data_IF_650261956070
#
_entry.id   IF_650261956070
#
_cell.length_a   1.000
_cell.length_b   1.000
_cell.length_c   1.000
_cell.angle_alpha   90.00
_cell.angle_beta   90.00
_cell.angle_gamma   90.00
#
_symmetry.space_group_name_H-M   'P 1'
#
loop_
_entity.id
_entity.type
_entity.pdbx_description
1 polymer ?
#
# COMPACT_ATOMS: atom_id res chain seq x y z
N UNK A 1 -6.51 17.39 4.70
CA UNK A 1 -5.87 16.38 4.50
C UNK A 1 -4.75 15.86 3.32
N UNK A 2 -3.77 15.63 2.44
CA UNK A 2 -3.44 15.01 1.48
C UNK A 2 -2.55 13.85 1.37
N UNK A 3 -2.09 13.27 0.56
CA UNK A 3 -1.91 12.01 0.36
C UNK A 3 -0.44 11.99 0.72
N UNK A 4 0.23 13.15 0.66
CA UNK A 4 1.48 13.20 1.73
C UNK A 4 1.46 12.58 3.48
N UNK A 5 0.46 13.38 3.57
CA UNK A 5 -0.07 13.63 4.79
C UNK A 5 -0.17 11.89 5.74
N UNK A 6 -0.64 11.28 4.92
CA UNK A 6 -1.02 9.38 5.09
C UNK A 6 -0.26 8.63 4.68
N UNK A 7 0.17 8.62 3.55
CA UNK A 7 0.91 7.52 2.23
C UNK A 7 2.24 6.92 3.37
N UNK A 8 2.18 6.13 2.99
CA UNK A 8 3.86 4.90 3.22
C UNK A 8 4.32 5.52 2.54
N UNK A 9 5.46 6.47 3.03
CA UNK A 9 7.23 6.43 2.59
C UNK A 9 7.93 4.98 2.00
N UNK A 10 8.72 5.72 1.30
CA UNK A 10 9.68 4.14 1.12
C UNK A 10 9.19 2.68 0.71
N UNK A 11 8.48 2.60 -0.64
CA UNK A 11 7.69 1.82 -0.73
C UNK A 11 8.85 0.50 -1.58
N UNK A 12 7.93 -0.14 -0.62
CA UNK A 12 9.00 -1.83 -1.41
C UNK A 12 8.22 -1.56 -3.13
N UNK A 13 9.44 -1.79 -3.97
CA UNK A 13 9.57 -2.29 -5.64
C UNK A 13 10.35 -3.09 -5.80
N UNK A 14 9.99 -3.52 -7.46
CA UNK A 14 10.23 -4.80 -7.56
C UNK A 14 11.13 -4.50 -9.16
N UNK A 15 11.97 -4.64 -9.81
CA UNK A 15 12.42 -4.35 -10.72
C UNK A 15 11.59 -5.11 -12.15
N UNK A 16 11.15 -4.96 -12.91
CA UNK A 16 10.21 -5.75 -14.17
C UNK A 16 11.03 -6.99 -14.65
N UNK A 17 11.93 -6.94 -14.35
CA UNK A 17 12.28 -8.82 -14.43
C UNK A 17 12.53 -9.31 -13.05
N UNK A 18 12.35 -9.24 -12.62
CA UNK A 18 12.04 -9.96 -10.76
C UNK A 18 11.21 -10.70 -11.28
N UNK A 19 11.72 -12.28 -11.03
CA UNK A 19 10.41 -13.38 -11.07
C UNK A 19 9.29 -13.42 -10.07
N UNK A 20 8.37 -14.16 -10.86
CA UNK A 20 7.13 -13.89 -9.86
C UNK A 20 6.90 -15.18 -9.34
N UNK A 21 7.58 -15.68 -8.90
CA UNK A 21 8.48 -16.22 -7.39
C UNK A 21 8.54 -15.52 -6.61
N UNK A 22 9.83 -14.60 -6.92
CA UNK A 22 10.29 -13.77 -5.82
C UNK A 22 9.22 -12.84 -5.58
N UNK A 23 8.23 -12.08 -6.63
CA UNK A 23 7.00 -11.27 -6.08
C UNK A 23 6.60 -11.71 -5.48
N UNK A 24 5.82 -13.14 -5.28
CA UNK A 24 5.37 -13.47 -4.91
C UNK A 24 5.32 -14.11 -3.34
N UNK A 25 6.56 -14.46 -3.24
CA UNK A 25 7.31 -14.44 -1.83
C UNK A 25 7.20 -13.27 -1.19
N UNK A 26 7.82 -12.21 -1.93
CA UNK A 26 7.71 -11.03 -1.07
C UNK A 26 6.51 -10.38 -0.27
N UNK A 27 5.22 -10.54 -1.93
CA UNK A 27 3.98 -10.03 -1.12
C UNK A 27 3.63 -11.06 0.21
N UNK A 28 3.89 -12.23 0.19
CA UNK A 28 3.48 -13.02 1.36
C UNK A 28 4.02 -12.51 2.29
N UNK A 29 6.04 -12.89 2.56
CA UNK A 29 7.11 -12.24 3.55
C UNK A 29 6.12 -10.72 4.13
N UNK A 30 6.36 -9.75 3.32
CA UNK A 30 5.95 -8.66 3.37
C UNK A 30 4.45 -8.25 3.93
N UNK A 31 3.79 -9.08 3.99
CA UNK A 31 2.30 -9.21 4.33
C UNK A 31 1.15 -7.97 3.44
N UNK A 32 2.16 -8.15 2.08
CA UNK A 32 1.30 -6.74 0.97
C UNK A 32 0.64 -7.70 0.40
N UNK A 33 -0.38 -6.87 -0.64
CA UNK A 33 -1.66 -7.12 -1.67
C UNK A 33 -0.80 -6.56 -3.11
N UNK A 34 0.32 -5.70 -3.19
CA UNK A 34 0.89 -5.51 -4.10
C UNK A 34 1.53 -4.67 -4.02
N UNK A 35 2.70 -4.79 -5.22
CA UNK A 35 4.14 -3.93 -5.08
C UNK A 35 4.32 -3.52 -6.60
N UNK A 36 4.67 -1.69 -6.66
CA UNK A 36 4.93 -1.37 -7.86
C UNK A 36 6.45 -2.30 -8.43
N UNK A 37 5.83 -1.74 -9.52
CA UNK A 37 7.43 -2.03 -10.55
C UNK A 37 7.98 -1.14 -11.21
N UNK A 38 9.13 -0.64 -10.78
CA UNK A 38 9.90 0.56 -11.23
C UNK A 38 11.08 -0.11 -11.84
N UNK A 39 11.59 0.84 -13.04
CA UNK A 39 12.78 0.60 -13.85
C UNK A 39 14.07 0.75 -13.64
N UNK A 40 14.80 0.99 -13.95
CA UNK A 40 16.17 1.55 -13.31
C UNK A 40 16.52 2.84 -13.39
N UNK A 41 15.55 3.72 -13.73
CA UNK A 41 15.30 5.39 -13.80
C UNK A 41 14.32 5.90 -12.79
N UNK A 42 14.26 4.58 -11.66
CA UNK A 42 13.10 4.87 -10.64
C UNK A 42 11.85 5.31 -11.37
N UNK A 43 11.72 4.77 -12.80
CA UNK A 43 10.12 5.41 -13.35
C UNK A 43 9.34 4.27 -12.56
N UNK A 44 7.98 4.38 -12.28
CA UNK A 44 6.81 3.30 -12.51
C UNK A 44 5.79 2.72 -13.60
N UNK A 45 6.82 1.65 -13.86
CA UNK A 45 5.82 1.21 -15.56
C UNK A 45 5.21 0.23 -14.88
N UNK A 46 4.96 -0.42 -13.48
CA UNK A 46 3.59 -1.27 -13.45
C UNK A 46 3.48 -1.47 -11.88
N UNK A 47 2.36 -2.24 -11.98
CA UNK A 47 2.18 -2.52 -10.54
C UNK A 47 1.10 -3.99 -10.61
N UNK A 48 2.01 -4.91 -9.27
CA UNK A 48 1.60 -6.81 -9.75
C UNK A 48 0.86 -6.77 -8.55
N UNK A 49 -0.09 -7.24 -8.57
CA UNK A 49 -0.91 -7.66 -7.26
C UNK A 49 -1.05 -9.14 -6.92
N UNK A 50 -1.71 -9.41 -5.90
CA UNK A 50 -2.28 -10.27 -5.78
C UNK A 50 -3.00 -11.45 -6.70
N UNK A 51 -3.75 -10.08 -7.32
CA UNK A 51 -4.83 -10.49 -8.24
C UNK A 51 -4.47 -10.82 -9.37
N UNK A 52 -3.47 -10.66 -9.97
CA UNK A 52 -2.51 -10.66 -11.02
C UNK A 52 -1.50 -11.69 -10.92
N UNK A 53 -1.44 -13.03 -9.64
CA UNK A 53 -1.71 -14.26 -9.69
C UNK A 53 -1.84 -14.82 -9.28
N UNK A 54 -3.54 -14.80 -9.23
CA UNK A 54 -4.66 -15.99 -8.45
C UNK A 54 -4.39 -16.92 -9.66
N UNK A 55 -4.49 -16.75 -10.94
CA UNK A 55 -4.64 -18.01 -12.21
C UNK A 55 -2.90 -17.91 -12.55
N UNK A 56 -2.87 -19.06 -11.91
CA UNK A 56 -1.43 -19.50 -12.35
C UNK A 56 -1.28 -20.93 -12.62
N UNK A 57 -0.97 -21.35 -14.06
CA UNK A 57 -0.26 -22.86 -14.28
C UNK A 57 0.64 -23.59 -13.33
N UNK A 58 1.64 -22.82 -12.63
CA UNK A 58 2.16 -23.61 -11.09
C UNK A 58 1.59 -23.98 -10.63
N UNK A 59 0.49 -23.28 -9.93
CA UNK A 59 -0.65 -23.70 -9.06
C UNK A 59 -2.05 -24.50 -9.40
N UNK A 60 -2.05 -24.71 -11.13
CA UNK A 60 -2.87 -24.98 -11.31
C UNK A 60 -4.56 -24.60 -11.41
N UNK A 61 -4.71 -22.87 -11.09
CA UNK A 61 -5.41 -22.15 -10.85
C UNK A 61 -5.27 -21.38 -12.09
N UNK A 62 -4.93 -21.61 -13.25
CA UNK A 62 -5.33 -21.27 -14.42
C UNK A 62 -6.48 -21.11 -15.06
N UNK A 63 -7.24 -22.47 -14.67
CA UNK A 63 -8.52 -22.97 -15.23
C UNK A 63 -9.38 -21.47 -14.00
N UNK A 64 -9.86 -21.11 -15.36
CA UNK A 64 -11.20 -20.29 -14.95
C UNK A 64 -12.22 -21.34 -14.45
N UNK A 65 -13.07 -20.90 -13.34
CA UNK A 65 -14.12 -21.54 -13.26
C UNK A 65 -15.32 -21.55 -14.43
N UNK A 66 -14.95 -22.74 -15.47
CA UNK A 66 -16.21 -22.94 -16.43
C UNK A 66 -17.61 -22.35 -15.54
N UNK A 67 -18.47 -22.10 -15.64
CA UNK A 67 -19.64 -21.96 -15.16
C UNK A 67 -20.11 -22.08 -13.14
N UNK A 68 -19.92 -20.37 -12.44
CA UNK A 68 -20.32 -20.84 -11.28
C UNK A 68 -21.55 -19.71 -11.29
N UNK A 69 -21.90 -19.41 -12.49
CA UNK A 69 -23.09 -18.13 -12.54
C UNK A 69 -23.85 -18.74 -13.50
N UNK A 70 -24.96 -19.57 -12.62
CA UNK A 70 -26.16 -20.52 -13.95
C UNK A 70 -26.99 -19.25 -14.75
N UNK A 71 -26.04 -18.08 -15.46
CA UNK A 71 -26.70 -17.57 -16.21
C UNK A 71 -25.71 -18.18 -17.97
N UNK A 72 -26.96 -18.51 -18.52
CA UNK A 72 -26.29 -18.91 -20.11
C UNK A 72 -26.06 -17.27 -20.63
N UNK A 73 -24.63 -17.54 -20.50
CA UNK A 73 -24.22 -16.28 -21.71
C UNK A 73 -24.31 -17.08 -22.54
N UNK A 74 -25.16 -16.10 -23.78
CA UNK A 74 -25.16 -16.94 -24.84
C UNK A 74 -24.01 -17.04 -25.96
N UNK A 75 -23.78 -18.17 -26.19
CA UNK A 75 -21.96 -18.65 -27.06
C UNK A 75 -22.01 -17.39 -27.87
N UNK A 76 -22.59 -16.39 -28.39
CA UNK A 76 -22.12 -15.16 -29.48
C UNK A 76 -21.43 -14.15 -28.45
N UNK A 77 -21.46 -14.24 -27.02
CA UNK A 77 -20.69 -13.36 -25.98
C UNK A 77 -19.49 -13.74 -26.08
N UNK A 78 -18.75 -15.12 -26.10
CA UNK A 78 -17.82 -15.70 -26.29
C UNK A 78 -16.74 -15.35 -27.24
N UNK A 79 -17.56 -14.92 -28.53
CA UNK A 79 -16.88 -14.10 -29.49
C UNK A 79 -16.41 -12.80 -29.70
N UNK A 80 -16.58 -11.99 -28.42
CA UNK A 80 -16.41 -10.86 -28.17
C UNK A 80 -15.53 -10.38 -26.95
N UNK A 81 -14.89 -11.61 -26.96
CA UNK A 81 -14.27 -11.41 -26.19
C UNK A 81 -12.60 -11.16 -26.92
N UNK A 82 -11.87 -9.75 -26.93
CA UNK A 82 -11.16 -9.53 -27.89
C UNK A 82 -9.61 -10.59 -27.77
N UNK A 83 -9.51 -10.84 -28.90
CA UNK A 83 -8.05 -11.19 -28.78
C UNK A 83 -7.11 -11.14 -27.95
N UNK A 84 -6.91 -9.39 -27.70
CA UNK A 84 -6.20 -8.99 -26.44
C UNK A 84 -6.32 -9.58 -25.46
N UNK A 85 -7.48 -9.69 -24.95
CA UNK A 85 -8.42 -10.39 -23.88
C UNK A 85 -8.05 -11.56 -23.09
N UNK A 86 -7.79 -12.71 -24.11
CA UNK A 86 -7.19 -13.75 -24.16
C UNK A 86 -5.72 -13.54 -24.15
N UNK A 87 -5.01 -13.12 -25.21
CA UNK A 87 -3.69 -12.98 -25.02
C UNK A 87 -3.07 -12.60 -23.62
N UNK A 88 -3.90 -11.13 -22.65
CA UNK A 88 -3.44 -10.76 -21.57
C UNK A 88 -3.97 -12.22 -20.45
N UNK A 89 -4.91 -12.66 -20.59
CA UNK A 89 -4.74 -13.57 -19.58
C UNK A 89 -3.78 -15.18 -19.55
N UNK A 90 -3.47 -15.45 -20.60
CA UNK A 90 -2.62 -16.03 -21.19
C UNK A 90 -1.39 -15.39 -20.66
N UNK A 91 -0.54 -14.24 -20.97
CA UNK A 91 0.84 -13.58 -20.47
C UNK A 91 0.81 -13.89 -19.08
N UNK A 92 -0.65 -13.24 -18.27
CA UNK A 92 -0.77 -13.33 -16.93
C UNK A 92 -0.38 -14.58 -15.96
N UNK A 93 -1.02 -16.06 -17.12
CA UNK A 93 -1.18 -17.38 -16.32
C UNK A 93 0.20 -18.03 -16.30
N UNK A 94 0.92 -17.46 -17.84
CA UNK A 94 2.34 -18.03 -17.76
C UNK A 94 3.56 -17.69 -17.87
N UNK A 95 3.32 -16.17 -17.84
CA UNK A 95 4.35 -15.26 -17.99
C UNK A 95 5.07 -15.60 -16.36
N UNK A 96 6.61 -15.11 -16.21
CA UNK A 96 8.01 -15.53 -15.46
C UNK A 96 8.16 -14.49 -14.76
N UNK A 97 8.21 -13.19 -15.05
CA UNK A 97 8.62 -12.14 -14.38
C UNK A 97 7.61 -11.01 -14.26
N UNK A 98 8.02 -10.39 -13.28
CA UNK A 98 6.75 -8.73 -12.70
C UNK A 98 6.37 -8.39 -14.08
N UNK A 99 7.35 -8.03 -15.30
CA UNK A 99 7.01 -7.49 -16.55
C UNK A 99 5.90 -8.00 -17.54
N UNK A 100 5.86 -9.10 -17.41
CA UNK A 100 4.91 -10.18 -17.96
C UNK A 100 3.00 -10.52 -17.52
N UNK A 101 3.30 -10.51 -15.84
CA UNK A 101 2.38 -10.11 -15.24
C UNK A 101 1.62 -8.69 -14.58
N UNK A 102 2.65 -7.68 -14.57
CA UNK A 102 2.03 -6.68 -14.08
C UNK A 102 0.92 -5.87 -15.10
N UNK A 103 -0.10 -5.17 -14.00
CA UNK A 103 -0.92 -4.02 -14.81
C UNK A 103 0.17 -3.00 -15.40
N UNK A 104 0.30 -2.51 -16.00
CA UNK A 104 0.86 -1.10 -17.29
C UNK A 104 0.01 -0.23 -16.94
N UNK A 105 -0.91 0.53 -16.94
CA UNK A 105 -2.05 1.05 -16.75
C UNK A 105 -2.23 1.49 -15.40
N UNK A 106 -1.09 1.76 -14.60
CA UNK A 106 -1.12 2.01 -12.89
C UNK A 106 -1.89 3.82 -13.02
N UNK A 107 -2.88 3.57 -12.31
CA UNK A 107 -3.89 4.54 -11.60
C UNK A 107 -2.45 5.14 -10.64
N UNK A 108 -2.38 6.17 -10.12
CA UNK A 108 -1.83 6.89 -9.48
C UNK A 108 -1.87 8.58 -8.96
N UNK A 109 -1.84 9.10 -8.03
CA UNK A 109 -2.15 10.20 -7.69
C UNK A 109 -0.93 11.16 -7.61
N UNK A 110 -0.62 12.38 -7.29
CA UNK A 110 0.03 12.98 -6.39
C UNK A 110 0.11 13.38 -4.97
N UNK A 111 1.58 13.57 -4.88
CA UNK A 111 1.52 13.76 -2.82
C UNK A 111 0.90 14.83 -2.60
N UNK A 112 0.24 15.88 -3.58
CA UNK A 112 -0.59 17.15 -3.40
C UNK A 112 -2.22 16.99 -3.27
N UNK A 113 -2.17 15.59 -3.84
CA UNK A 113 -3.69 15.16 -3.66
C UNK A 113 -4.39 14.93 -2.63
N UNK A 114 -5.86 15.61 -2.69
CA UNK A 114 -6.69 15.68 -1.51
C UNK A 114 -7.06 14.25 -0.84
N UNK A 115 -7.18 14.15 0.40
CA UNK A 115 -7.39 12.79 0.72
C UNK A 115 -8.94 12.52 0.35
N UNK A 116 -9.99 13.10 -0.05
CA UNK A 116 -11.32 12.81 -0.37
C UNK A 116 -11.29 12.55 -1.80
N UNK A 117 -9.99 13.21 -2.42
CA UNK A 117 -10.36 12.45 -4.05
C UNK A 117 -9.22 11.61 -4.03
N UNK A 118 -8.40 10.71 -3.16
CA UNK A 118 -7.79 9.76 -3.01
C UNK A 118 -9.14 8.49 -2.99
N UNK A 119 -9.81 8.80 -1.85
CA UNK A 119 -10.69 7.95 -1.11
C UNK A 119 -11.91 7.68 -2.96
N UNK A 120 -12.32 8.65 -3.17
CA UNK A 120 -13.32 8.57 -4.46
C UNK A 120 -12.50 7.80 -5.38
N UNK A 121 -11.05 7.85 -5.69
CA UNK A 121 -10.35 7.40 -6.73
C UNK A 121 -10.55 5.76 -6.73
N UNK A 122 -9.98 5.64 -5.16
CA UNK A 122 -10.27 3.95 -4.43
C UNK A 122 -11.96 3.44 -4.59
N UNK A 123 -12.47 4.32 -4.78
CA UNK A 123 -13.71 3.35 -4.16
C UNK A 123 -14.47 3.32 -5.73
N UNK A 124 -13.71 4.37 -6.83
CA UNK A 124 -14.65 4.15 -8.37
C UNK A 124 -14.01 3.11 -9.21
N UNK A 125 -12.82 3.37 -8.84
CA UNK A 125 -11.48 2.22 -9.72
C UNK A 125 -11.61 1.05 -8.82
N UNK A 126 -12.76 0.44 -7.56
CA UNK A 126 -12.41 -0.70 -6.75
C UNK A 126 -11.01 -1.29 -6.74
N UNK A 127 -10.63 -0.20 -6.09
CA UNK A 127 -8.42 -0.92 -6.46
C UNK A 127 -8.34 -0.31 -4.32
N UNK A 128 -7.44 -1.71 -4.15
CA UNK A 128 -6.77 -0.96 -2.90
C UNK A 128 -6.20 -0.25 -2.09
N UNK A 129 -5.67 -0.04 -2.92
CA UNK A 129 -4.18 1.08 -3.41
C UNK A 129 -4.06 2.15 -4.19
N UNK A 130 -2.75 2.84 -3.92
CA UNK A 130 -2.92 3.98 -4.96
C UNK A 130 -1.27 4.64 -4.84
N UNK A 131 -0.36 4.32 -6.01
CA UNK A 131 0.67 4.71 -5.74
C UNK A 131 0.76 6.33 -5.79
N UNK A 132 1.59 6.85 -5.09
CA UNK A 132 2.07 8.63 -4.94
C UNK A 132 2.96 8.85 -6.10
N UNK A 133 2.73 10.03 -6.50
CA UNK A 133 4.31 10.35 -7.36
C UNK A 133 4.43 11.64 -6.81
N UNK A 134 5.57 12.08 -7.15
CA UNK A 134 6.31 13.37 -7.58
C UNK A 134 6.93 13.95 -8.34
N UNK A 135 7.11 14.85 -8.98
CA UNK A 135 7.75 14.74 -10.52
C UNK A 135 7.97 13.39 -10.87
N UNK A 136 6.75 12.89 -11.09
CA UNK A 136 7.08 11.03 -12.00
C UNK A 136 7.65 10.34 -11.16
N UNK A 137 8.26 10.43 -9.90
CA UNK A 137 8.85 9.58 -9.45
C UNK A 137 7.99 8.85 -8.44
N UNK A 138 8.02 7.34 -8.23
CA UNK A 138 7.07 6.78 -7.18
C UNK A 138 7.35 7.67 -5.31
N UNK A 139 7.09 8.05 -4.87
CA UNK A 139 7.36 8.57 -3.49
C UNK A 139 6.67 8.21 -2.35
N UNK A 140 5.39 7.23 -2.51
CA UNK A 140 4.73 6.82 -1.27
C UNK A 140 3.91 5.73 -1.78
N UNK A 141 3.22 5.24 -1.42
CA UNK A 141 1.60 4.73 -1.45
C UNK A 141 0.54 4.93 -0.70
N UNK A 142 -0.77 5.27 -0.84
CA UNK A 142 -2.02 5.26 0.29
C UNK A 142 -2.78 3.92 -0.77
N UNK A 143 -3.06 3.71 0.90
CA UNK A 143 -4.46 2.11 0.60
C UNK A 143 -5.49 2.37 1.54
N UNK A 144 -6.42 1.97 1.57
CA UNK A 144 -7.58 1.90 2.42
C UNK A 144 -7.27 2.06 4.09
N UNK A 145 -6.40 1.23 4.51
CA UNK A 145 -6.13 1.14 5.47
C UNK A 145 -5.68 2.52 6.13
N UNK A 146 -5.13 3.49 5.51
CA UNK A 146 -4.22 4.70 5.43
C UNK A 146 -5.36 5.98 5.58
N UNK A 147 -6.70 5.49 4.86
CA UNK A 147 -7.72 6.45 5.21
C UNK A 147 -8.65 6.13 6.00
N UNK A 148 -8.64 4.88 6.27
CA UNK A 148 -9.04 4.81 7.91
C UNK A 148 -8.86 5.11 8.88
N UNK A 149 -7.47 4.98 9.15
CA UNK A 149 -6.66 5.52 9.86
C UNK A 149 -6.64 6.99 10.20
N UNK A 150 -6.63 7.58 9.25
CA UNK A 150 -6.87 9.20 9.13
C UNK A 150 -8.05 9.51 9.68
N UNK A 151 -9.21 8.66 9.07
CA UNK A 151 -10.43 8.81 9.76
C UNK A 151 -10.69 9.03 11.31
N UNK A 152 -10.16 7.79 12.19
CA UNK A 152 -9.93 7.39 12.93
C UNK A 152 -9.36 8.99 14.14
N UNK A 153 -8.10 9.40 13.50
CA UNK A 153 -7.36 10.53 14.64
C UNK A 153 -8.71 11.78 14.18
N UNK A 154 -9.60 11.68 13.35
CA UNK A 154 -10.10 13.29 12.80
C UNK A 154 -11.28 13.13 14.02
N UNK A 155 -11.08 14.29 14.87
CA UNK A 155 -12.01 14.63 15.77
C UNK A 155 -12.93 15.37 14.61
N UNK A 156 -14.27 15.34 15.09
CA UNK A 156 -15.95 15.58 14.14
C UNK A 156 -15.51 17.19 14.02
N UNK A 157 -14.60 17.90 14.16
CA UNK A 157 -14.58 19.34 14.29
C UNK A 157 -14.28 19.62 12.71
N UNK A 158 -15.39 20.04 11.76
CA UNK A 158 -14.87 20.09 10.72
C UNK A 158 -14.03 21.13 10.58
N UNK A 159 -12.74 20.77 9.18
CA UNK A 159 -12.25 22.01 9.08
C UNK A 159 -10.54 22.48 8.95
N UNK A 160 -9.79 21.57 10.10
CA UNK A 160 -8.17 22.01 10.22
C UNK A 160 -7.64 20.44 9.32
N UNK A 161 -7.19 20.82 8.76
CA UNK A 161 -6.47 20.39 7.62
C UNK A 161 -4.55 20.19 8.46
N UNK A 162 -4.22 18.97 8.07
CA UNK A 162 -2.75 18.78 8.69
C UNK A 162 -2.00 20.01 8.19
N UNK A 163 -1.54 20.77 9.45
CA UNK A 163 -0.72 21.83 9.12
C UNK A 163 0.55 21.84 8.70
N UNK A 164 0.99 22.77 8.27
CA UNK A 164 2.59 22.16 7.96
C UNK A 164 3.22 21.99 9.14
N UNK A 165 3.29 22.44 10.11
CA UNK A 165 3.85 22.01 11.17
C UNK A 165 3.94 20.30 11.16
N UNK A 166 1.98 19.72 11.11
CA UNK A 166 2.02 18.50 11.80
C UNK A 166 2.84 17.71 10.26
N UNK A 167 3.52 18.09 9.78
CA UNK A 167 3.75 17.38 8.34
C UNK A 167 5.32 17.60 9.11
N UNK A 168 5.69 18.84 9.11
CA UNK A 168 7.38 18.54 8.90
C UNK A 168 7.73 18.30 10.52
N UNK A 169 6.66 17.81 11.43
CA UNK A 169 7.00 16.75 12.65
C UNK A 169 7.02 15.62 12.24
N UNK A 170 6.02 14.89 11.56
CA UNK A 170 6.19 13.65 10.36
C UNK A 170 7.08 13.74 10.03
N UNK A 171 7.79 13.92 9.17
CA UNK A 171 8.93 14.15 8.07
C UNK A 171 9.89 13.74 9.09
N UNK A 172 10.10 14.81 10.04
CA UNK A 172 11.43 14.80 11.02
C UNK A 172 11.59 13.22 11.47
N UNK A 173 10.50 13.10 12.38
CA UNK A 173 10.48 11.42 12.95
C UNK A 173 10.05 10.51 11.90
N UNK A 174 9.94 10.35 10.85
CA UNK A 174 10.36 9.10 9.92
C UNK A 174 11.80 8.99 9.67
N UNK A 175 12.12 10.38 9.21
CA UNK A 175 13.56 10.45 9.36
C UNK A 175 14.45 9.83 10.81
N UNK A 176 14.37 10.38 11.58
CA UNK A 176 14.90 10.13 12.91
C UNK A 176 14.60 8.71 13.11
N UNK A 177 13.28 7.83 12.73
CA UNK A 177 13.47 6.38 13.00
C UNK A 177 14.86 6.24 11.80
N UNK A 178 13.98 6.08 10.83
CA UNK A 178 14.74 5.66 9.49
C UNK A 178 16.37 5.60 9.96
N UNK A 179 16.80 6.43 10.59
CA UNK A 179 18.22 6.41 11.37
C UNK A 179 18.72 5.93 12.12
N UNK A 180 17.69 4.74 12.80
CA UNK A 180 17.83 3.69 14.07
C UNK A 180 17.98 2.44 13.36
N UNK A 181 19.68 1.94 13.68
CA UNK A 181 19.70 0.64 13.64
C UNK A 181 18.50 -0.51 14.16
N UNK A 182 18.39 -0.43 15.51
CA UNK A 182 17.24 -0.99 15.69
C UNK A 182 15.83 -1.32 15.48
N UNK A 183 15.41 0.07 14.39
CA UNK A 183 14.25 0.41 13.76
C UNK A 183 14.86 -0.32 12.31
N UNK A 184 15.57 -0.05 11.67
CA UNK A 184 16.09 -0.96 10.01
C UNK A 184 16.03 -2.67 10.44
N UNK A 185 16.24 -3.12 11.85
CA UNK A 185 16.39 -4.81 12.01
C UNK A 185 14.80 -5.14 12.07
N UNK A 186 14.06 -4.28 12.64
CA UNK A 186 12.94 -5.07 12.49
C UNK A 186 12.47 -4.99 10.46
N UNK A 187 12.33 -5.81 10.26
CA UNK A 187 11.84 -6.05 8.61
C UNK A 187 10.53 -5.70 8.13
N UNK A 188 9.89 -5.15 9.13
CA UNK A 188 8.56 -4.60 8.82
C UNK A 188 8.62 -2.63 9.11
N UNK A 189 9.32 -2.24 8.77
CA UNK A 189 10.06 -1.19 8.97
C UNK A 189 9.09 -0.22 7.89
N UNK A 190 9.12 -0.92 6.34
CA UNK A 190 8.52 -0.15 5.14
C UNK A 190 7.12 -0.42 5.53
N UNK A 191 6.47 -1.16 6.55
CA UNK A 191 5.39 -0.67 6.84
C UNK A 191 4.77 -0.03 7.53
N UNK A 192 5.68 0.28 8.91
CA UNK A 192 5.54 1.34 9.55
C UNK A 192 5.54 2.76 9.78
N UNK A 193 6.55 3.44 9.28
CA UNK A 193 5.67 4.66 8.53
C UNK A 193 4.39 4.99 8.09
N UNK A 194 3.82 3.86 7.52
CA UNK A 194 1.90 4.11 7.31
C UNK A 194 1.42 4.51 8.44
N UNK A 195 1.79 3.70 9.82
CA UNK A 195 0.87 3.99 10.95
C UNK A 195 1.75 5.21 11.87
N UNK A 196 1.99 5.98 11.23
CA UNK A 196 2.25 7.31 11.80
C UNK A 196 1.43 8.57 11.08
N UNK A 197 0.84 9.18 12.04
CA UNK A 197 -0.15 10.48 11.82
C UNK A 197 0.27 11.53 12.63
N UNK A 198 0.35 12.30 12.06
CA UNK A 198 0.12 13.81 12.83
C UNK A 198 -0.54 14.74 12.77
N UNK A 199 -1.57 15.31 13.69
CA UNK A 199 -2.51 16.38 13.30
C UNK A 199 -2.28 16.98 14.88
N UNK A 200 -2.02 18.51 14.98
CA UNK A 200 -2.33 19.52 15.81
C UNK A 200 -0.90 19.43 16.86
N UNK A 201 0.01 18.69 16.10
CA UNK A 201 1.09 18.47 17.27
C UNK A 201 0.74 16.73 18.12
N UNK A 202 -0.35 16.25 17.75
CA UNK A 202 -0.08 15.13 18.45
C UNK A 202 0.33 14.11 17.38
N UNK A 203 0.86 13.13 17.90
CA UNK A 203 1.70 11.75 17.35
C UNK A 203 1.17 10.51 17.54
N UNK A 204 0.09 10.06 16.51
CA UNK A 204 -0.65 8.72 16.35
C UNK A 204 0.19 8.03 15.42
N UNK A 205 0.39 6.78 16.88
CA UNK A 205 0.91 5.69 16.39
C UNK A 205 0.03 3.99 16.70
N UNK A 206 0.04 3.17 15.37
CA UNK A 206 -0.86 2.22 15.46
C UNK A 206 0.47 1.30 15.58
N UNK A 207 0.43 0.59 16.37
CA UNK A 207 1.34 -0.67 17.08
C UNK A 207 0.51 -1.69 17.18
N UNK A 208 1.29 -2.84 16.52
CA UNK A 208 0.77 -4.44 16.47
C UNK A 208 1.16 -4.40 18.65
N UNK A 209 0.26 -5.18 18.65
CA UNK A 209 0.47 -5.80 20.19
C UNK A 209 1.37 -7.03 20.29
N UNK A 210 1.80 -7.07 18.99
CA UNK A 210 3.53 -8.48 19.32
C UNK A 210 4.61 -7.69 19.47
N UNK A 211 4.25 -6.32 19.52
CA UNK A 211 5.76 -5.26 19.89
C UNK A 211 5.92 -5.01 21.16
N UNK A 212 7.44 -5.15 21.62
CA UNK A 212 7.69 -5.49 22.82
C UNK A 212 7.89 -3.77 24.01
N UNK A 213 7.28 -3.70 24.64
CA UNK A 213 7.54 -2.83 25.82
C UNK A 213 8.12 -1.69 25.23
N UNK A 214 9.90 -2.20 25.30
CA UNK A 214 10.96 -1.70 24.95
C UNK A 214 10.43 -0.92 23.38
N UNK A 215 10.72 -1.37 22.25
CA UNK A 215 10.16 -0.78 21.26
C UNK A 215 9.16 -0.20 21.47
N UNK A 216 8.22 0.18 22.07
CA UNK A 216 7.03 0.78 22.02
C UNK A 216 7.54 2.48 22.94
N UNK A 217 8.35 1.75 23.84
CA UNK A 217 9.27 3.06 24.93
C UNK A 217 9.76 3.92 23.85
N UNK A 218 10.90 2.93 23.04
CA UNK A 218 11.82 3.83 21.92
C UNK A 218 11.00 5.07 20.96
N UNK A 219 9.82 3.99 20.30
CA UNK A 219 9.14 4.74 19.43
C UNK A 219 8.23 6.32 19.97
N UNK A 220 7.95 6.52 21.56
CA UNK A 220 7.15 7.46 21.96
C UNK A 220 8.53 8.45 21.96
N UNK A 221 9.48 8.07 22.92
CA UNK A 221 11.06 8.75 23.05
C UNK A 221 10.93 9.62 22.42
N UNK A 222 11.14 8.54 20.95
CA UNK A 222 11.40 9.35 19.66
C UNK A 222 10.72 10.70 19.11
N UNK A 223 9.35 10.59 19.06
CA UNK A 223 8.51 10.91 18.90
C UNK A 223 8.31 12.25 19.90
N UNK A 224 8.55 11.83 21.23
CA UNK A 224 8.24 13.26 22.47
C UNK A 224 10.04 14.27 21.73
N UNK A 225 10.90 13.53 21.44
CA UNK A 225 12.10 14.60 21.43
C UNK A 225 12.04 15.47 20.05
N UNK A 226 10.86 14.76 19.00
CA UNK A 226 10.71 16.41 17.57
C UNK A 226 10.02 17.32 18.27
N UNK A 227 10.61 18.71 17.50
CA UNK A 227 10.43 20.05 18.21
C UNK A 227 8.58 19.99 17.64
N UNK A 228 7.70 20.58 18.58
CA UNK A 228 6.62 20.63 18.12
C UNK A 228 5.66 19.43 18.49
N UNK A 229 5.85 18.40 18.96
CA UNK A 229 4.96 17.43 19.25
C UNK A 229 4.48 17.87 20.79
N UNK A 230 3.25 17.94 20.83
CA UNK A 230 2.45 18.24 21.83
C UNK A 230 2.48 17.04 22.97
N UNK A 231 1.67 15.55 21.88
CA UNK A 231 1.47 14.45 22.25
C UNK A 231 1.66 13.21 21.55
N UNK A 232 1.63 11.96 22.43
CA UNK A 232 1.67 10.60 21.48
C UNK A 232 0.80 9.84 21.97
N UNK A 233 0.20 9.26 21.24
CA UNK A 233 -1.15 8.41 21.19
C UNK A 233 -0.59 7.07 20.86
N UNK A 234 -0.90 6.26 21.43
CA UNK A 234 -1.04 4.60 20.83
C UNK A 234 -2.38 3.95 20.66
N UNK A 235 -2.08 3.34 19.53
CA UNK A 235 -3.37 2.53 19.34
C UNK A 235 -2.98 1.07 19.14
N UNK A 236 -3.60 0.33 20.11
CA UNK A 236 -2.84 -1.07 19.96
C UNK A 236 -3.99 -1.59 19.04
N UNK A 237 -3.56 -2.26 18.04
CA UNK A 237 -4.02 -3.21 17.20
C UNK A 237 -3.38 -4.53 17.17
N UNK A 238 -4.53 -5.84 17.19
CA UNK A 238 -4.26 -7.25 17.04
C UNK A 238 -2.83 -7.30 15.68
N UNK A 239 -1.92 -8.22 16.35
CA UNK A 239 -0.97 -8.47 15.09
C UNK A 239 -1.45 -9.15 13.64
N UNK A 240 -2.33 -9.72 13.74
CA UNK A 240 -3.57 -10.38 12.73
C UNK A 240 -3.43 -8.89 12.03
N UNK A 241 -4.08 -7.76 12.50
CA UNK A 241 -4.69 -6.70 11.51
C UNK A 241 -3.41 -5.79 10.29
N UNK A 242 -2.27 -6.00 10.80
CA UNK A 242 -1.00 -5.64 10.13
C UNK A 242 -0.73 -6.26 9.06
N UNK A 243 -0.92 -8.00 9.44
CA UNK A 243 -0.40 -8.78 8.54
C UNK A 243 -1.76 -9.00 7.43
N UNK A 244 -2.99 -9.04 7.91
CA UNK A 244 -4.17 -9.39 7.36
C UNK A 244 -4.53 -8.49 5.98
N UNK A 245 -4.04 -8.88 5.01
CA UNK A 245 -5.05 -8.41 3.81
C UNK A 245 -6.20 -8.52 4.26
N UNK A 246 -7.00 -7.12 3.75
CA UNK A 246 -8.83 -7.46 4.56
C UNK A 246 -9.27 -8.57 2.97
N UNK A 247 -9.06 -9.17 3.18
CA UNK A 247 -9.86 -10.49 2.06
C UNK A 247 -10.50 -11.46 2.38
N UNK A 248 -11.28 -11.31 3.93
CA UNK A 248 -12.00 -11.95 4.19
C UNK A 248 -13.57 -10.88 4.19
N UNK A 249 -14.11 -10.55 3.40
CA UNK A 249 -15.83 -10.89 3.18
C UNK A 249 -16.02 -10.45 2.09
#
# INVERSE_FOLDING_TARGET
MRARDVMTPDVITVDPDTSVQAVAKLLSESGISGVPVVDAADQLVGIVSEGDLLHRVETGTDRRPERLTGRRRSWWLDTIASDDELARDYAKSHGRTAKDVMTRDVISVTDTTELADVAMLLATKRIKRVPVLRDGRLVGIVSRANLVRALAVTKSDLGIDASSDDRTIRDQLIAELMGQEWFKALEWFKIWAADIIVRGGVVHFWLSADQSEEERRALRIAAENIAGVRRVEEHIVPGSFLTASPGRW
#
